data_IF_335137508093
#
_entry.id   IF_335137508093
#
_cell.length_a   1.000
_cell.length_b   1.000
_cell.length_c   1.000
_cell.angle_alpha   90.00
_cell.angle_beta   90.00
_cell.angle_gamma   90.00
#
_symmetry.space_group_name_H-M   'P 1'
#
loop_
_entity.id
_entity.type
_entity.pdbx_description
1 polymer ?
#
# COMPACT_ATOMS: atom_id res chain seq x y z
N UNK A 1 -52.74 26.42 35.83
CA UNK A 1 -53.56 26.54 34.63
C UNK A 1 -52.73 25.64 33.61
N UNK A 2 -53.37 24.47 32.91
CA UNK A 2 -53.41 23.80 32.00
C UNK A 2 -53.41 24.09 30.11
N UNK A 3 -52.19 24.16 29.39
CA UNK A 3 -52.62 23.71 28.07
C UNK A 3 -52.06 22.67 27.75
N UNK A 4 -53.24 21.50 27.11
CA UNK A 4 -53.05 20.08 26.48
C UNK A 4 -52.56 20.79 24.90
N UNK A 5 -51.87 20.57 24.08
CA UNK A 5 -51.51 20.14 22.46
C UNK A 5 -51.13 18.64 22.34
N UNK A 6 -52.38 18.58 21.57
CA UNK A 6 -52.40 17.42 20.77
C UNK A 6 -51.43 16.94 19.40
N UNK A 7 -51.31 15.36 19.71
CA UNK A 7 -50.37 14.68 18.22
C UNK A 7 -50.92 14.41 17.19
N UNK A 8 -50.65 14.95 16.16
CA UNK A 8 -50.89 14.74 14.80
C UNK A 8 -49.96 13.93 14.05
N UNK A 9 -50.90 12.35 14.19
CA UNK A 9 -50.33 11.57 13.21
C UNK A 9 -50.39 11.51 12.00
N UNK A 10 -49.18 11.36 10.59
CA UNK A 10 -49.39 11.03 9.44
C UNK A 10 -48.85 9.56 9.03
N UNK A 11 -49.77 9.34 8.68
CA UNK A 11 -50.26 7.82 8.11
C UNK A 11 -48.95 8.42 6.69
N UNK A 12 -47.76 7.26 6.05
CA UNK A 12 -47.38 7.61 4.67
C UNK A 12 -48.10 6.19 4.05
N UNK A 13 -48.67 6.50 2.78
CA UNK A 13 -49.08 5.32 2.26
C UNK A 13 -47.84 4.78 1.28
N UNK A 14 -47.69 3.64 1.11
CA UNK A 14 -46.57 2.91 0.54
C UNK A 14 -47.42 2.38 -0.90
N UNK A 15 -46.82 2.79 -1.94
CA UNK A 15 -47.35 2.74 -3.16
C UNK A 15 -46.40 1.68 -3.70
N UNK A 16 -46.97 0.31 -4.04
CA UNK A 16 -46.03 -0.65 -4.50
C UNK A 16 -46.16 -0.85 -5.72
N UNK A 17 -44.54 -0.71 -6.72
CA UNK A 17 -44.18 -0.37 -7.79
C UNK A 17 -44.37 -2.32 -8.63
N UNK A 18 -45.16 -2.55 -9.23
CA UNK A 18 -45.31 -3.83 -9.82
C UNK A 18 -44.11 -4.11 -11.04
N UNK A 19 -43.07 -4.61 -10.83
CA UNK A 19 -41.92 -4.59 -11.86
C UNK A 19 -42.13 -5.88 -12.70
N UNK A 20 -42.83 -5.41 -13.97
CA UNK A 20 -43.46 -6.76 -14.59
C UNK A 20 -42.28 -7.48 -15.61
N UNK A 21 -42.21 -8.91 -15.14
CA UNK A 21 -41.04 -9.94 -15.50
C UNK A 21 -41.36 -10.47 -17.21
N UNK A 22 -40.58 -9.70 -18.14
CA UNK A 22 -40.45 -10.29 -19.38
C UNK A 22 -39.56 -11.82 -19.43
N UNK A 23 -40.11 -12.57 -19.54
CA UNK A 23 -39.77 -13.88 -20.09
C UNK A 23 -39.29 -14.22 -21.80
N UNK A 24 -38.32 -14.19 -22.01
CA UNK A 24 -37.89 -14.51 -23.32
C UNK A 24 -37.01 -15.68 -23.49
N UNK A 25 -37.61 -16.76 -24.11
CA UNK A 25 -37.43 -18.02 -24.22
C UNK A 25 -36.16 -18.40 -24.83
N UNK A 26 -35.07 -18.98 -24.80
CA UNK A 26 -34.17 -19.27 -25.81
C UNK A 26 -34.08 -20.83 -26.42
N UNK A 27 -33.91 -20.58 -27.68
CA UNK A 27 -34.53 -22.08 -28.33
C UNK A 27 -33.11 -22.77 -28.55
N UNK A 28 -32.85 -23.85 -27.82
CA UNK A 28 -32.05 -24.32 -27.99
C UNK A 28 -31.93 -25.51 -29.83
N UNK A 29 -30.49 -24.86 -30.51
CA UNK A 29 -30.88 -25.73 -31.80
C UNK A 29 -29.82 -27.13 -31.55
N UNK A 30 -30.10 -28.03 -31.15
CA UNK A 30 -28.78 -29.36 -31.31
C UNK A 30 -29.15 -29.56 -33.27
N UNK A 31 -28.31 -29.42 -33.52
CA UNK A 31 -27.32 -30.04 -34.83
C UNK A 31 -26.57 -31.32 -34.63
N UNK A 32 -27.34 -32.43 -34.92
CA UNK A 32 -26.40 -33.86 -35.43
C UNK A 32 -25.94 -34.18 -36.63
N UNK A 33 -24.78 -34.69 -36.46
CA UNK A 33 -23.88 -34.47 -37.59
C UNK A 33 -23.06 -35.90 -37.64
N UNK A 34 -23.85 -37.23 -38.19
CA UNK A 34 -23.35 -38.37 -37.71
C UNK A 34 -22.04 -38.85 -38.70
N UNK A 35 -21.36 -39.91 -38.34
CA UNK A 35 -20.94 -41.02 -38.66
C UNK A 35 -20.00 -41.15 -40.04
N UNK A 36 -18.56 -41.75 -40.00
CA UNK A 36 -18.23 -42.01 -41.08
C UNK A 36 -16.44 -42.80 -40.47
N UNK A 37 -16.86 -43.94 -40.48
CA UNK A 37 -15.50 -45.15 -40.83
C UNK A 37 -16.37 -45.89 -42.01
N UNK A 38 -15.34 -46.92 -42.61
CA UNK A 38 -13.88 -47.28 -42.15
C UNK A 38 -12.92 -47.59 -43.51
N UNK A 39 -11.51 -47.96 -43.37
CA UNK A 39 -10.93 -48.30 -44.86
C UNK A 39 -9.39 -49.19 -43.65
N UNK A 40 -9.35 -50.36 -43.64
CA UNK A 40 -8.07 -50.78 -43.37
C UNK A 40 -7.30 -50.95 -44.46
N UNK A 41 -6.22 -51.65 -44.77
CA UNK A 41 -5.43 -52.25 -44.78
C UNK A 41 -3.92 -52.37 -44.27
N UNK A 42 -3.14 -52.94 -44.57
CA UNK A 42 -1.86 -53.66 -43.98
C UNK A 42 -0.71 -53.88 -44.73
N UNK A 43 0.32 -53.88 -44.24
CA UNK A 43 1.44 -53.68 -45.54
C UNK A 43 2.94 -53.82 -44.25
N UNK A 44 3.12 -55.30 -44.03
CA UNK A 44 4.84 -55.17 -43.02
C UNK A 44 5.78 -55.78 -44.33
N UNK A 45 6.69 -54.58 -43.98
CA UNK A 45 8.31 -55.07 -44.45
C UNK A 45 9.35 -54.64 -43.58
N UNK A 46 10.04 -55.48 -42.58
CA UNK A 46 11.68 -55.42 -42.05
C UNK A 46 12.17 -54.94 -43.25
N UNK A 47 13.22 -54.20 -42.57
CA UNK A 47 14.43 -54.18 -43.36
C UNK A 47 15.50 -53.69 -41.89
N UNK A 48 16.42 -54.58 -41.66
CA UNK A 48 17.35 -53.93 -40.65
C UNK A 48 18.63 -53.45 -41.58
N UNK A 49 19.40 -52.65 -40.88
CA UNK A 49 20.74 -52.46 -40.96
C UNK A 49 21.39 -51.64 -39.94
N UNK A 50 22.50 -52.22 -39.71
CA UNK A 50 23.12 -51.66 -38.34
C UNK A 50 24.42 -50.66 -38.99
N UNK A 51 24.75 -49.18 -38.38
CA UNK A 51 25.59 -48.65 -38.21
C UNK A 51 26.09 -47.95 -37.19
N UNK A 52 26.68 -48.06 -36.49
CA UNK A 52 27.69 -46.95 -35.56
C UNK A 52 27.24 -45.71 -34.75
N UNK A 53 27.52 -45.87 -33.65
CA UNK A 53 27.91 -44.88 -32.81
C UNK A 53 28.34 -43.32 -33.29
N UNK A 54 28.64 -42.59 -32.87
CA UNK A 54 28.90 -41.08 -32.49
C UNK A 54 28.19 -40.32 -31.57
N UNK A 55 29.04 -40.52 -30.22
CA UNK A 55 28.90 -39.65 -29.57
C UNK A 55 29.01 -38.37 -29.36
N UNK A 56 27.85 -37.61 -29.50
CA UNK A 56 27.64 -36.08 -29.51
C UNK A 56 27.68 -36.00 -28.04
N UNK A 57 28.46 -35.57 -27.79
CA UNK A 57 28.42 -34.82 -25.91
C UNK A 57 27.79 -33.43 -25.98
N UNK A 58 26.46 -33.57 -25.46
CA UNK A 58 25.47 -32.45 -25.55
C UNK A 58 25.89 -31.97 -24.07
N UNK A 59 27.27 -30.78 -23.78
CA UNK A 59 26.77 -29.87 -22.72
C UNK A 59 25.41 -29.81 -22.37
N UNK A 60 24.87 -30.25 -21.62
CA UNK A 60 24.05 -29.62 -21.10
C UNK A 60 24.49 -27.79 -19.69
N UNK A 61 24.29 -26.72 -20.04
CA UNK A 61 24.42 -25.96 -18.90
C UNK A 61 24.39 -26.51 -17.83
N UNK A 62 24.42 -26.89 -16.93
CA UNK A 62 24.77 -27.07 -15.40
C UNK A 62 23.93 -25.86 -14.67
N UNK A 63 23.07 -25.14 -15.02
CA UNK A 63 22.53 -24.44 -14.07
C UNK A 63 22.34 -24.80 -12.86
N UNK A 64 22.93 -25.06 -12.11
CA UNK A 64 22.74 -25.35 -10.30
C UNK A 64 23.08 -24.13 -9.58
N UNK A 65 22.35 -23.11 -9.78
CA UNK A 65 22.66 -21.50 -8.91
C UNK A 65 21.85 -21.73 -7.98
N UNK A 66 21.24 -22.96 -7.12
CA UNK A 66 20.41 -22.41 -6.03
C UNK A 66 20.62 -21.25 -5.34
N UNK A 67 19.95 -19.97 -6.07
CA UNK A 67 20.08 -18.75 -5.20
C UNK A 67 18.60 -18.77 -4.55
N UNK A 68 19.22 -18.59 -3.45
CA UNK A 68 17.54 -18.07 -2.58
C UNK A 68 17.65 -16.42 -2.22
N UNK A 69 17.49 -16.47 -3.10
CA UNK A 69 17.56 -15.05 -4.26
C UNK A 69 15.85 -15.00 -4.49
N UNK A 70 14.94 -13.82 -4.15
CA UNK A 70 13.86 -13.86 -4.74
C UNK A 70 13.93 -12.98 -6.20
N UNK A 71 12.48 -13.21 -7.13
CA UNK A 71 12.31 -13.25 -8.41
C UNK A 71 13.07 -11.70 -8.64
N UNK A 72 13.87 -11.41 -9.72
CA UNK A 72 14.32 -9.72 -10.06
C UNK A 72 12.77 -8.74 -10.75
N UNK A 73 13.23 -8.07 -9.73
CA UNK A 73 11.68 -7.05 -9.62
C UNK A 73 11.48 -6.85 -11.54
N UNK A 74 12.62 -6.46 -11.73
CA UNK A 74 12.54 -6.72 -13.75
C UNK A 74 11.90 -7.35 -14.68
N UNK A 75 12.18 -9.08 -13.92
CA UNK A 75 11.21 -10.02 -14.76
C UNK A 75 10.11 -9.98 -14.40
N UNK A 76 9.57 -9.77 -13.00
CA UNK A 76 8.35 -9.71 -12.27
C UNK A 76 7.58 -8.39 -13.38
N UNK A 77 8.26 -7.28 -13.12
CA UNK A 77 7.35 -6.09 -14.05
C UNK A 77 7.18 -6.20 -15.13
N UNK A 78 8.13 -7.10 -16.06
CA UNK A 78 7.46 -7.58 -17.29
C UNK A 78 6.00 -8.44 -17.22
N UNK A 79 6.08 -8.90 -16.10
CA UNK A 79 4.58 -10.28 -16.29
C UNK A 79 3.79 -8.99 -15.80
N UNK A 80 3.42 -7.69 -15.63
CA UNK A 80 2.26 -7.17 -14.97
C UNK A 80 1.38 -7.04 -16.65
N UNK A 81 0.55 -6.92 -16.26
CA UNK A 81 -0.63 -6.25 -17.22
C UNK A 81 -0.46 -4.82 -17.51
N UNK A 82 -0.30 -4.31 -19.09
CA UNK A 82 -0.10 -2.90 -19.53
C UNK A 82 -1.94 -2.53 -19.41
N UNK A 83 -2.26 -1.60 -18.58
CA UNK A 83 -3.76 -1.02 -19.03
C UNK A 83 -4.37 0.37 -18.93
N UNK A 84 -4.83 0.96 -19.46
CA UNK A 84 -5.53 2.10 -18.91
C UNK A 84 -5.85 1.74 -17.38
N UNK A 85 -5.99 3.33 -16.69
CA UNK A 85 -6.60 2.84 -15.12
C UNK A 85 -8.71 3.11 -15.47
N UNK A 86 -9.07 1.71 -14.91
CA UNK A 86 -10.79 1.85 -14.80
C UNK A 86 -11.32 3.23 -14.08
N UNK A 87 -12.45 3.28 -13.84
CA UNK A 87 -13.46 4.48 -13.12
C UNK A 87 -12.93 4.12 -11.63
N UNK A 88 -12.83 5.23 -11.44
CA UNK A 88 -13.02 5.50 -9.67
C UNK A 88 -14.27 5.45 -9.15
N UNK A 89 -15.57 4.64 -10.17
CA UNK A 89 -16.71 4.41 -9.53
C UNK A 89 -17.07 3.62 -8.60
N UNK A 90 -17.90 3.71 -7.55
CA UNK A 90 -17.91 2.78 -6.56
C UNK A 90 -16.37 2.48 -5.80
N UNK A 91 -15.67 3.46 -5.60
CA UNK A 91 -14.51 2.91 -4.71
C UNK A 91 -14.81 3.98 -3.42
N UNK A 92 -15.05 3.08 -2.06
CA UNK A 92 -14.80 3.88 -1.12
C UNK A 92 -13.98 2.76 -0.18
N UNK A 93 -13.36 3.09 0.95
CA UNK A 93 -12.31 1.94 2.06
C UNK A 93 -13.37 1.20 2.40
N UNK A 94 -14.25 1.04 2.73
CA UNK A 94 -15.30 -0.07 3.02
C UNK A 94 -15.13 -0.90 2.54
N UNK A 95 -15.00 -0.59 0.88
CA UNK A 95 -14.66 -2.02 -0.03
C UNK A 95 -13.95 -2.53 0.15
N UNK A 96 -12.53 -2.42 1.35
CA UNK A 96 -11.66 -2.89 1.58
C UNK A 96 -11.92 -3.60 2.95
N UNK A 97 -12.94 -3.90 3.82
CA UNK A 97 -13.59 -4.40 4.92
C UNK A 97 -12.95 -3.45 6.16
N UNK A 98 -13.17 -3.43 7.25
CA UNK A 98 -12.33 -2.80 8.33
C UNK A 98 -11.17 -2.45 8.13
N UNK A 99 -11.01 -1.34 8.56
CA UNK A 99 -9.21 -1.07 9.02
C UNK A 99 -8.69 -1.84 9.74
N UNK A 100 -7.16 -1.87 9.64
CA UNK A 100 -6.36 -2.56 10.84
C UNK A 100 -7.46 -3.89 11.11
N UNK A 101 -7.63 -4.46 10.20
CA UNK A 101 -8.34 -5.83 11.12
C UNK A 101 -7.45 -6.50 11.09
N UNK A 102 -7.09 -7.75 12.45
CA UNK A 102 -6.49 -8.58 12.87
C UNK A 102 -6.75 -9.87 11.57
N UNK A 103 -5.82 -10.15 10.69
CA UNK A 103 -5.88 -11.21 9.63
C UNK A 103 -5.09 -12.28 9.50
N UNK A 104 -4.07 -12.19 10.55
CA UNK A 104 -3.46 -13.36 10.86
C UNK A 104 -3.45 -13.71 12.12
N UNK A 105 -4.83 -13.09 13.08
CA UNK A 105 -5.16 -14.16 14.10
C UNK A 105 -4.45 -13.62 15.28
N UNK A 106 -3.45 -12.85 15.45
CA UNK A 106 -2.11 -13.12 16.38
C UNK A 106 -2.84 -11.92 17.70
N UNK A 107 -4.02 -11.45 17.49
CA UNK A 107 -4.50 -10.71 18.37
C UNK A 107 -3.91 -9.33 18.59
N UNK A 108 -3.16 -8.92 17.57
CA UNK A 108 -3.17 -7.10 17.39
C UNK A 108 -3.41 -7.02 16.51
N UNK A 109 -3.95 -5.76 16.20
CA UNK A 109 -4.69 -5.12 15.06
C UNK A 109 -3.03 -4.61 13.97
N UNK A 110 -3.53 -5.06 12.85
CA UNK A 110 -2.47 -4.71 11.73
C UNK A 110 -1.66 -3.61 11.59
N UNK A 111 -2.36 -2.39 12.16
CA UNK A 111 -1.50 -0.75 12.43
C UNK A 111 -0.54 -1.40 13.50
N UNK A 112 -1.07 -2.24 14.77
CA UNK A 112 -0.17 -2.35 15.52
C UNK A 112 1.25 -3.27 14.86
N UNK A 113 1.09 -4.31 14.29
CA UNK A 113 2.26 -4.98 13.49
C UNK A 113 3.09 -4.46 12.90
N UNK A 114 2.46 -3.56 12.05
CA UNK A 114 3.56 -2.34 11.27
C UNK A 114 4.27 -1.77 12.38
N UNK A 115 3.55 -1.21 13.01
CA UNK A 115 4.38 0.02 13.88
C UNK A 115 5.28 -1.05 14.87
N UNK A 116 4.88 -2.20 15.23
CA UNK A 116 5.65 -3.50 15.70
C UNK A 116 7.14 -3.82 14.76
N UNK A 117 6.93 -3.73 13.61
CA UNK A 117 8.42 -4.31 12.71
C UNK A 117 8.66 -3.50 12.50
N UNK A 118 8.38 -1.69 12.24
CA UNK A 118 9.29 -1.18 11.30
C UNK A 118 9.63 -0.35 12.61
N UNK A 119 9.07 0.23 14.03
CA UNK A 119 10.04 0.75 15.01
C UNK A 119 11.05 0.01 15.89
N UNK A 120 12.10 0.96 16.37
CA UNK A 120 12.81 0.06 17.29
C UNK A 120 12.55 0.86 18.13
N UNK A 121 13.37 0.91 20.15
CA UNK A 121 12.87 1.52 20.87
C UNK A 121 11.30 1.58 21.57
N UNK A 122 11.11 0.40 20.80
CA UNK A 122 9.56 0.52 21.75
C UNK A 122 8.62 0.69 22.64
N UNK A 123 8.09 1.37 23.12
CA UNK A 123 6.94 1.01 24.32
C UNK A 123 5.72 0.71 24.26
N UNK A 124 5.03 0.03 25.10
CA UNK A 124 3.93 -0.89 24.66
C UNK A 124 2.50 -0.18 26.09
N UNK A 125 1.63 -0.48 25.42
CA UNK A 125 0.17 -0.44 26.58
C UNK A 125 0.48 -1.49 27.06
N UNK A 126 0.42 -1.13 29.01
CA UNK A 126 0.39 -2.52 29.55
C UNK A 126 -0.90 -3.33 29.47
N UNK A 127 -0.69 -4.37 30.02
CA UNK A 127 -2.18 -5.43 29.57
C UNK A 127 -2.47 -5.57 28.49
N UNK A 128 -1.69 -4.93 27.42
CA UNK A 128 -2.04 -5.63 25.62
C UNK A 128 -1.31 -6.30 25.20
N UNK A 129 -0.29 -7.49 25.93
CA UNK A 129 0.21 -8.57 25.71
C UNK A 129 1.70 -7.45 24.30
N UNK A 130 1.76 -6.64 24.89
CA UNK A 130 2.93 -6.01 23.55
C UNK A 130 2.12 -5.74 22.05
N UNK A 131 0.89 -5.52 22.24
CA UNK A 131 -0.07 -5.19 20.97
C UNK A 131 0.39 -4.12 20.95
N UNK A 132 -0.11 -3.37 21.74
CA UNK A 132 -0.38 -1.86 21.38
C UNK A 132 0.71 -0.97 21.65
N UNK A 133 1.32 -0.75 20.69
CA UNK A 133 2.96 0.24 20.46
C UNK A 133 2.48 1.71 21.08
N UNK A 134 3.28 2.27 22.43
CA UNK A 134 2.82 3.39 22.81
C UNK A 134 3.38 4.75 22.48
N UNK A 135 5.16 3.93 21.99
CA UNK A 135 6.13 5.01 21.62
C UNK A 135 7.28 4.56 20.86
N UNK A 136 7.49 4.92 19.83
CA UNK A 136 9.07 4.13 19.28
C UNK A 136 9.65 4.86 18.57
N UNK A 137 11.00 4.78 17.73
CA UNK A 137 11.96 5.27 16.81
C UNK A 137 11.61 4.58 15.53
N UNK A 138 11.29 5.46 14.80
CA UNK A 138 11.17 4.74 12.82
C UNK A 138 12.53 5.78 11.78
N UNK A 139 13.06 4.70 11.52
CA UNK A 139 13.90 5.43 10.82
C UNK A 139 13.06 5.72 9.21
N UNK A 140 12.76 6.71 8.56
CA UNK A 140 11.67 6.69 8.07
C UNK A 140 12.22 6.27 6.50
N UNK A 141 11.76 5.52 6.31
CA UNK A 141 12.20 5.14 4.61
C UNK A 141 11.81 6.33 3.50
N UNK A 142 11.16 7.00 3.57
CA UNK A 142 10.73 7.88 2.23
C UNK A 142 11.39 9.43 2.44
N UNK A 143 11.70 9.28 3.32
CA UNK A 143 12.57 10.76 3.64
C UNK A 143 13.94 10.57 4.72
N UNK A 144 14.15 9.17 5.02
CA UNK A 144 15.56 8.99 5.51
C UNK A 144 15.87 9.71 7.12
N UNK A 145 14.55 10.92 7.58
CA UNK A 145 14.72 10.73 8.83
C UNK A 145 14.01 10.15 9.66
N UNK A 146 14.72 10.46 10.78
CA UNK A 146 14.64 9.88 12.17
C UNK A 146 13.11 10.21 12.46
N UNK A 147 12.11 9.33 12.87
CA UNK A 147 10.84 9.97 13.77
C UNK A 147 10.75 9.65 15.10
N UNK A 148 10.76 10.38 16.43
CA UNK A 148 10.15 9.65 16.90
C UNK A 148 8.72 9.67 17.22
N UNK A 149 8.24 8.42 17.02
CA UNK A 149 6.45 8.17 17.50
C UNK A 149 6.47 8.28 19.15
N UNK A 150 5.09 8.98 19.37
CA UNK A 150 4.62 8.67 20.24
C UNK A 150 2.62 8.49 20.64
N UNK A 151 2.24 7.66 20.84
CA UNK A 151 1.14 7.39 20.26
C UNK A 151 -0.22 8.79 21.42
N UNK A 152 -0.63 9.42 20.79
CA UNK A 152 -1.54 10.14 21.00
C UNK A 152 -2.42 11.04 20.08
N UNK A 153 -3.43 11.66 20.23
CA UNK A 153 -4.24 12.17 19.22
C UNK A 153 -3.88 13.31 18.00
N UNK A 154 -2.93 14.00 18.99
CA UNK A 154 -2.35 14.91 18.44
C UNK A 154 -1.12 14.37 17.49
N UNK A 155 -0.47 13.57 17.88
CA UNK A 155 0.94 13.18 17.90
C UNK A 155 1.27 11.89 16.80
N UNK A 156 0.22 11.16 17.01
CA UNK A 156 -0.16 9.56 16.21
C UNK A 156 -0.02 10.00 14.75
N UNK A 157 -0.44 11.09 14.12
CA UNK A 157 -0.36 11.22 12.57
C UNK A 157 1.30 11.77 12.09
N UNK A 158 2.54 12.05 13.11
CA UNK A 158 3.78 12.15 12.55
C UNK A 158 4.15 10.76 12.05
N UNK A 159 3.63 9.38 12.44
CA UNK A 159 4.07 8.28 11.75
C UNK A 159 2.69 7.49 11.30
N UNK A 160 2.31 7.58 9.80
CA UNK A 160 1.05 6.86 9.66
C UNK A 160 2.03 5.52 8.92
N UNK A 161 1.11 4.63 8.68
CA UNK A 161 0.91 3.27 7.94
C UNK A 161 0.28 3.35 6.57
N UNK A 162 1.25 3.67 5.72
CA UNK A 162 0.60 3.95 4.07
C UNK A 162 0.51 2.51 3.67
N UNK A 163 -0.11 2.42 2.18
CA UNK A 163 -0.73 1.03 1.54
C UNK A 163 0.20 1.77 0.34
N UNK A 164 1.53 1.23 0.34
CA UNK A 164 2.39 0.95 -0.86
C UNK A 164 2.40 1.03 -2.44
N UNK A 165 0.76 0.33 -2.55
CA UNK A 165 0.14 0.36 -3.56
C UNK A 165 -1.25 0.86 -3.01
N UNK A 166 -1.75 2.03 -3.29
CA UNK A 166 -2.24 2.96 -2.43
C UNK A 166 -4.17 2.21 -2.93
N UNK A 167 -5.09 2.21 -1.82
CA UNK A 167 -6.29 1.48 -1.64
C UNK A 167 -6.88 1.82 -3.15
N UNK A 168 -6.91 2.86 -3.54
CA UNK A 168 -7.61 3.74 -4.60
C UNK A 168 -6.97 3.49 -6.01
N UNK A 169 -5.60 3.82 -5.75
CA UNK A 169 -4.83 3.19 -7.04
C UNK A 169 -5.10 1.80 -7.32
N UNK A 170 -5.14 0.73 -6.63
CA UNK A 170 -5.13 -0.38 -6.51
C UNK A 170 -6.78 -1.11 -7.29
N UNK A 171 -8.05 -0.03 -6.89
CA UNK A 171 -9.53 -0.01 -7.28
C UNK A 171 -8.80 0.34 -8.57
N UNK A 172 -8.27 1.26 -9.48
CA UNK A 172 -8.13 1.82 -10.36
C UNK A 172 -7.54 0.65 -11.67
N UNK A 173 -6.33 -0.36 -10.59
CA UNK A 173 -5.65 -0.84 -11.24
C UNK A 173 -6.14 -2.27 -11.12
N UNK A 174 -7.20 -2.59 -10.48
CA UNK A 174 -7.86 -4.58 -10.82
C UNK A 174 -8.60 -4.93 -9.67
N UNK A 175 -8.42 -4.20 -8.66
CA UNK A 175 -9.03 -4.33 -6.87
C UNK A 175 -10.31 -4.74 -6.80
N UNK A 176 -10.99 -3.74 -7.95
CA UNK A 176 -12.53 -3.38 -8.01
C UNK A 176 -13.02 -5.29 -8.45
N UNK A 177 -12.29 -5.94 -8.92
CA UNK A 177 -12.89 -7.13 -9.62
C UNK A 177 -12.27 -8.14 -8.85
N UNK A 178 -11.58 -8.07 -7.56
CA UNK A 178 -11.26 -9.00 -6.87
C UNK A 178 -12.83 -8.77 -5.97
N UNK A 179 -12.91 -10.47 -5.36
CA UNK A 179 -14.28 -10.39 -4.01
C UNK A 179 -13.52 -9.62 -2.50
N UNK A 180 -14.43 -9.13 -1.77
CA UNK A 180 -14.55 -8.54 -0.39
C UNK A 180 -13.12 -9.10 0.22
N UNK A 181 -13.60 -10.56 0.45
CA UNK A 181 -12.04 -11.17 1.29
C UNK A 181 -10.22 -10.63 0.44
N UNK A 182 -10.67 -10.46 -0.78
CA UNK A 182 -8.82 -10.05 -1.01
C UNK A 182 -9.00 -9.19 -0.87
N UNK A 183 -9.76 -8.19 -1.50
CA UNK A 183 -9.75 -6.46 -1.41
C UNK A 183 -9.12 -6.73 0.40
N UNK A 184 -10.14 -7.08 1.09
CA UNK A 184 -9.48 -7.06 2.86
C UNK A 184 -8.29 -7.81 3.08
N UNK A 185 -7.89 -8.69 2.16
CA UNK A 185 -6.09 -9.12 3.13
C UNK A 185 -5.42 -8.53 2.15
N UNK A 186 -5.84 -7.46 0.29
CA UNK A 186 -4.68 -6.09 0.38
C UNK A 186 -4.29 -4.89 1.55
N UNK A 187 -5.41 -4.75 1.72
CA UNK A 187 -5.37 -3.55 2.81
C UNK A 187 -4.93 -3.67 3.68
N UNK A 188 -4.76 -5.15 4.08
CA UNK A 188 -4.57 -5.51 5.77
C UNK A 188 -2.99 -6.52 5.42
N UNK A 189 -2.54 -6.90 3.95
CA UNK A 189 -1.40 -7.50 3.84
C UNK A 189 -0.08 -6.72 4.30
N UNK A 190 1.14 -6.92 5.30
CA UNK A 190 2.10 -6.46 5.66
C UNK A 190 2.96 -6.45 4.78
N UNK A 191 3.15 -7.14 3.31
CA UNK A 191 3.69 -6.57 2.00
C UNK A 191 3.10 -5.34 1.94
N UNK A 192 2.22 -5.09 1.63
CA UNK A 192 1.53 -3.74 0.97
C UNK A 192 1.45 -2.38 1.90
N UNK A 193 2.09 -2.59 3.47
CA UNK A 193 1.99 -1.79 4.07
C UNK A 193 3.31 -1.41 4.87
N UNK A 194 3.89 -0.15 4.95
CA UNK A 194 4.82 0.76 5.69
C UNK A 194 4.52 1.79 7.01
N UNK A 195 5.39 2.13 7.89
CA UNK A 195 5.15 2.66 8.53
C UNK A 195 5.75 3.86 7.83
N UNK A 196 5.42 4.98 7.81
CA UNK A 196 6.39 6.25 7.05
C UNK A 196 5.64 7.71 7.48
N UNK A 197 7.11 8.91 7.23
CA UNK A 197 6.50 10.34 7.36
C UNK A 197 5.15 10.21 6.96
N UNK A 198 4.27 11.05 7.75
CA UNK A 198 2.80 11.34 7.72
C UNK A 198 2.96 12.18 6.69
N UNK A 199 3.18 13.36 6.74
CA UNK A 199 3.49 13.94 5.66
C UNK A 199 3.85 13.93 4.43
N UNK A 200 4.84 12.90 4.26
CA UNK A 200 5.00 12.25 2.79
C UNK A 200 3.72 11.11 2.37
N UNK A 201 3.61 10.47 3.30
CA UNK A 201 2.17 9.98 3.00
C UNK A 201 0.81 10.42 2.54
N UNK A 202 0.61 11.73 3.30
CA UNK A 202 -0.27 12.67 2.61
C UNK A 202 -0.31 13.12 0.71
N UNK A 203 1.05 13.83 1.02
CA UNK A 203 1.62 14.04 -0.64
C UNK A 203 1.75 12.87 -1.21
N UNK A 204 1.91 11.54 -1.18
CA UNK A 204 1.88 10.49 -1.90
C UNK A 204 0.07 10.68 -2.40
N UNK A 205 -0.51 10.45 -1.16
CA UNK A 205 -2.05 10.25 -1.51
C UNK A 205 -2.59 8.69 -2.23
N UNK A 206 -2.64 9.27 -3.52
CA UNK A 206 -2.87 7.28 -4.06
C UNK A 206 -2.00 7.71 -5.35
N UNK A 207 -1.11 8.50 -5.37
CA UNK A 207 0.25 8.69 -6.14
C UNK A 207 0.61 7.08 -6.71
N UNK A 208 1.00 6.71 -7.78
CA UNK A 208 1.66 6.01 -8.43
C UNK A 208 3.03 5.99 -8.29
N UNK A 209 3.95 4.97 -8.92
CA UNK A 209 5.38 5.62 -9.36
C UNK A 209 5.58 6.30 -10.43
N UNK A 210 4.38 6.64 -11.36
CA UNK A 210 4.87 7.63 -12.52
C UNK A 210 4.63 9.15 -11.51
N UNK A 211 3.62 9.26 -10.72
CA UNK A 211 3.26 10.60 -10.38
C UNK A 211 3.70 11.17 -8.77
N UNK A 212 4.66 9.95 -8.13
CA UNK A 212 5.26 10.30 -6.44
C UNK A 212 6.11 8.69 -6.21
N UNK A 213 7.07 9.46 -5.97
CA UNK A 213 8.37 8.82 -5.47
C UNK A 213 8.70 9.00 -4.06
N UNK A 214 9.28 8.10 -3.62
CA UNK A 214 10.21 8.80 -2.11
C UNK A 214 11.14 10.11 -2.19
N UNK A 215 11.03 10.93 -1.62
CA UNK A 215 12.13 11.75 -1.42
C UNK A 215 13.56 10.95 -1.27
N UNK A 216 13.44 10.01 -0.46
CA UNK A 216 14.80 8.94 0.34
C UNK A 216 15.26 8.28 -1.48
N UNK A 217 16.10 8.88 -2.17
CA UNK A 217 16.37 8.17 -3.59
C UNK A 217 16.41 7.11 -3.70
N UNK A 218 17.43 6.85 -2.14
CA UNK A 218 18.13 5.25 -2.32
C UNK A 218 17.41 4.16 -1.64
N UNK A 219 15.90 4.81 -1.09
CA UNK A 219 14.88 3.58 -1.20
C UNK A 219 14.31 3.06 -2.44
N UNK A 220 14.10 4.29 -3.48
CA UNK A 220 13.42 4.23 -4.50
C UNK A 220 13.43 2.97 -5.13
N UNK A 221 14.41 1.94 -5.12
CA UNK A 221 14.46 0.80 -5.95
C UNK A 221 13.88 -0.39 -4.86
N UNK A 222 14.22 -0.28 -3.78
CA UNK A 222 13.31 -1.04 -2.88
C UNK A 222 11.69 -0.94 -2.84
N UNK A 223 11.35 0.71 -3.08
CA UNK A 223 10.24 0.99 -2.94
C UNK A 223 8.66 0.23 -4.29
N UNK A 224 9.87 0.50 -5.45
CA UNK A 224 9.09 -0.13 -6.93
C UNK A 224 9.29 -1.63 -6.82
N UNK A 225 10.13 -2.16 -6.09
CA UNK A 225 10.01 -3.36 -6.51
C UNK A 225 8.94 -3.72 -5.60
N UNK A 226 8.70 -3.35 -4.10
CA UNK A 226 7.47 -3.66 -3.35
C UNK A 226 6.29 -3.61 -3.55
N UNK A 227 6.29 -2.42 -4.51
CA UNK A 227 4.99 -1.68 -5.58
C UNK A 227 4.77 -3.28 -6.29
N UNK A 228 5.65 -3.40 -7.28
CA UNK A 228 5.24 -4.83 -8.48
C UNK A 228 5.24 -5.99 -7.56
N UNK A 229 5.76 -6.61 -6.37
CA UNK A 229 5.55 -8.03 -5.78
C UNK A 229 4.15 -7.83 -5.23
N UNK A 230 3.76 -6.43 -4.73
CA UNK A 230 1.92 -6.32 -3.84
C UNK A 230 1.19 -6.44 -5.33
N UNK A 231 1.27 -5.81 -6.81
CA UNK A 231 0.73 -5.87 -8.14
C UNK A 231 0.56 -7.29 -8.52
N UNK A 232 2.05 -8.16 -8.04
CA UNK A 232 1.79 -9.51 -8.81
C UNK A 232 0.95 -10.27 -8.35
N UNK A 233 1.32 -10.18 -6.91
CA UNK A 233 0.72 -11.17 -5.72
C UNK A 233 -1.11 -10.94 -5.77
N UNK A 234 -1.57 -9.60 -5.98
CA UNK A 234 -2.93 -9.35 -6.44
C UNK A 234 -3.78 -9.36 -7.03
N UNK A 235 -2.70 -9.70 -8.98
CA UNK A 235 -3.06 -9.89 -9.81
C UNK A 235 -3.79 -7.98 -10.94
N UNK A 236 -2.90 -7.51 -9.99
CA UNK A 236 -3.15 -5.92 -10.68
C UNK A 236 -2.35 -5.17 -11.74
N UNK A 237 -2.62 -4.89 -12.11
CA UNK A 237 -2.21 -4.19 -13.46
C UNK A 237 -1.50 -2.52 -13.54
N UNK A 238 -0.87 -2.48 -14.37
CA UNK A 238 0.05 -1.02 -14.32
C UNK A 238 -0.29 -0.10 -15.25
N UNK A 239 -0.37 1.61 -15.28
CA UNK A 239 -0.38 2.04 -16.67
C UNK A 239 0.79 2.30 -17.47
N UNK A 240 0.63 2.12 -18.68
CA UNK A 240 1.87 2.96 -19.01
C UNK A 240 3.02 3.60 -18.25
N UNK A 241 2.63 4.38 -18.40
CA UNK A 241 3.38 5.14 -17.30
C UNK A 241 3.79 5.25 -16.09
N UNK A 242 3.23 4.55 -15.54
CA UNK A 242 3.75 3.66 -14.46
C UNK A 242 4.89 2.07 -14.71
N UNK A 243 4.68 1.54 -15.79
CA UNK A 243 5.65 0.35 -16.16
C UNK A 243 6.58 1.66 -16.85
N UNK A 244 6.75 2.51 -17.21
CA UNK A 244 8.37 2.90 -17.62
C UNK A 244 8.97 4.17 -16.26
N UNK A 245 7.92 4.81 -15.53
CA UNK A 245 8.86 5.19 -14.32
C UNK A 245 9.41 3.99 -13.58
N UNK A 246 8.67 3.09 -13.17
CA UNK A 246 9.63 1.69 -12.85
C UNK A 246 10.67 1.49 -13.23
N UNK A 247 10.21 0.89 -14.42
CA UNK A 247 11.72 0.62 -15.62
C UNK A 247 13.04 1.22 -14.96
N UNK A 248 12.52 3.07 -15.37
CA UNK A 248 14.08 3.88 -14.93
C UNK A 248 14.37 4.14 -14.03
N UNK A 249 13.45 3.62 -12.64
CA UNK A 249 14.15 3.65 -11.33
C UNK A 249 15.22 2.32 -11.34
N UNK A 250 14.55 0.94 -11.90
CA UNK A 250 15.29 -0.53 -11.72
C UNK A 250 16.77 -0.27 -12.82
N UNK A 251 16.25 0.64 -13.72
CA UNK A 251 17.59 0.41 -14.38
C UNK A 251 18.66 0.88 -13.78
N UNK A 252 18.52 1.91 -12.76
CA UNK A 252 19.97 2.29 -11.67
C UNK A 252 20.04 1.07 -10.24
N UNK A 253 19.31 -0.16 -10.23
CA UNK A 253 19.28 -1.28 -9.61
C UNK A 253 19.00 -2.57 -10.08
N UNK A 254 19.85 -2.86 -11.09
CA UNK A 254 19.22 -4.04 -11.94
C UNK A 254 19.13 -5.43 -11.43
N UNK A 255 19.73 -5.58 -10.31
CA UNK A 255 19.98 -6.86 -9.46
C UNK A 255 18.64 -6.13 -8.36
N UNK A 256 17.85 -6.07 -8.39
CA UNK A 256 16.91 -5.28 -7.57
C UNK A 256 15.88 -6.33 -7.43
N UNK A 257 15.67 -7.29 -6.08
CA UNK A 257 14.42 -8.18 -6.36
C UNK A 257 13.28 -7.78 -5.69
N UNK A 258 12.06 -8.40 -5.93
CA UNK A 258 10.66 -8.58 -4.69
C UNK A 258 11.28 -8.53 -3.85
N UNK A 259 10.86 -8.36 -2.76
CA UNK A 259 10.59 -8.83 -1.56
C UNK A 259 10.09 -10.45 -1.18
N UNK A 260 10.67 -11.28 -0.67
CA UNK A 260 10.56 -12.48 -0.30
C UNK A 260 9.44 -12.33 0.80
N UNK A 261 8.66 -13.43 0.70
CA UNK A 261 7.69 -13.95 2.28
C UNK A 261 7.00 -13.00 2.22
N UNK A 262 6.48 -12.78 3.47
CA UNK A 262 4.69 -12.26 3.66
C UNK A 262 4.87 -10.57 3.83
N UNK A 263 6.35 -9.90 3.85
CA UNK A 263 6.73 -9.00 4.60
C UNK A 263 6.85 -8.59 5.70
N UNK A 264 7.22 -9.38 6.43
CA UNK A 264 7.09 -9.54 7.87
C UNK A 264 8.43 -9.13 8.51
N UNK A 265 9.46 -9.11 7.12
CA UNK A 265 10.75 -8.38 7.96
C UNK A 265 10.66 -5.97 7.30
N UNK A 266 10.88 -5.60 8.62
CA UNK A 266 11.30 -4.26 8.35
C UNK A 266 12.36 -4.28 7.31
N UNK A 267 12.13 -2.65 6.69
CA UNK A 267 12.86 -1.97 5.66
C UNK A 267 13.47 -0.71 6.09
N UNK A 268 13.15 -0.53 7.53
CA UNK A 268 14.01 0.70 8.02
C UNK A 268 15.70 -0.11 7.89
N UNK A 269 16.55 0.93 7.42
CA UNK A 269 17.63 0.44 7.58
C UNK A 269 18.25 0.30 9.44
N UNK A 270 18.72 -1.11 8.92
CA UNK A 270 19.29 -1.49 10.63
C UNK A 270 20.53 -0.40 10.91
N UNK A 271 20.74 0.46 11.83
CA UNK A 271 21.58 1.13 12.37
C UNK A 271 22.86 -0.12 12.67
N UNK A 272 23.87 -0.41 12.15
CA UNK A 272 25.10 -1.38 12.57
C UNK A 272 25.34 -0.66 13.85
N UNK A 273 24.80 -1.32 14.19
CA UNK A 273 25.57 -1.60 15.83
C UNK A 273 26.55 -2.22 16.13
N UNK A 274 27.87 -1.76 15.34
CA UNK A 274 29.02 -1.85 15.66
C UNK A 274 29.01 -1.78 16.83
N UNK A 275 29.53 -3.44 17.94
CA UNK A 275 30.19 -3.07 19.01
C UNK A 275 31.50 -2.64 19.27
N UNK A 276 31.71 -1.63 19.59
CA UNK A 276 33.30 -0.63 19.65
C UNK A 276 33.12 -1.29 21.21
N UNK A 277 34.52 -2.60 20.98
CA UNK A 277 35.22 -2.87 22.33
C UNK A 277 35.37 -1.23 22.90
N UNK A 278 35.27 -1.06 23.82
CA UNK A 278 36.10 0.42 24.00
C UNK A 278 37.00 0.32 25.50
N UNK A 279 37.93 -0.31 25.54
CA UNK A 279 39.19 -0.31 26.22
C UNK A 279 38.95 0.69 27.15
N UNK A 280 38.88 0.85 28.27
CA UNK A 280 39.43 2.30 29.19
C UNK A 280 40.76 2.69 29.37
N UNK A 281 40.51 4.39 29.29
CA UNK A 281 41.99 4.72 29.78
C UNK A 281 41.55 6.45 30.16
N UNK A 282 41.74 6.17 31.37
CA UNK A 282 41.30 7.59 32.18
C UNK A 282 42.20 8.84 31.34
N UNK A 283 41.80 10.13 31.62
CA UNK A 283 42.60 11.34 32.24
C UNK A 283 41.28 12.87 32.30
N UNK A 284 41.79 13.17 33.26
CA UNK A 284 40.69 14.61 33.61
C UNK A 284 41.50 15.67 33.02
N UNK A 285 40.48 16.52 32.78
CA UNK A 285 40.95 18.04 32.69
C UNK A 285 39.45 18.94 32.28
N UNK A 286 39.29 19.46 33.54
CA UNK A 286 38.03 20.67 33.74
C UNK A 286 38.69 22.01 32.78
N UNK A 287 37.84 22.43 31.79
CA UNK A 287 38.19 23.97 31.76
C UNK A 287 36.65 24.71 31.07
N UNK A 288 36.33 24.91 31.98
CA UNK A 288 34.66 26.15 32.17
C UNK A 288 35.17 27.23 30.66
N UNK A 289 34.34 27.09 29.60
CA UNK A 289 33.60 28.60 29.10
C UNK A 289 32.11 28.68 28.54
N UNK A 290 31.44 29.49 28.96
CA UNK A 290 30.29 29.72 29.38
C UNK A 290 30.59 30.75 27.53
N UNK A 291 28.72 30.34 26.47
CA UNK A 291 28.87 31.02 25.60
C UNK A 291 27.34 30.90 25.78
N UNK A 292 27.06 32.47 25.92
CA UNK A 292 25.53 33.09 25.70
C UNK A 292 24.56 32.30 24.98
N UNK A 293 23.41 31.60 25.49
CA UNK A 293 21.90 31.37 24.93
C UNK A 293 21.08 32.60 23.85
N UNK A 294 21.30 32.42 23.37
CA UNK A 294 20.35 33.08 22.01
C UNK A 294 18.95 32.70 22.01
N UNK A 295 18.42 32.92 22.38
CA UNK A 295 16.85 32.46 22.15
C UNK A 295 16.44 32.93 21.14
N UNK A 296 15.74 32.53 20.09
CA UNK A 296 15.03 32.98 19.01
C UNK A 296 13.61 33.16 19.05
N UNK A 297 13.02 34.05 20.35
CA UNK A 297 11.79 35.53 19.83
C UNK A 297 10.57 34.26 19.16
N UNK A 298 9.41 33.95 20.14
CA UNK A 298 8.54 33.31 19.04
C UNK A 298 7.50 34.33 18.69
N UNK A 299 6.97 33.95 17.53
CA UNK A 299 5.92 34.69 16.93
C UNK A 299 4.59 34.35 17.55
N UNK A 300 4.53 36.09 18.30
CA UNK A 300 3.04 36.16 18.81
C UNK A 300 2.15 36.09 18.04
N UNK A 301 1.28 35.73 19.11
CA UNK A 301 -0.45 35.44 18.73
C UNK A 301 -1.06 36.64 17.64
N UNK A 302 -0.78 36.23 16.73
CA UNK A 302 -2.19 37.33 15.45
C UNK A 302 -3.55 36.70 15.23
N UNK A 303 -4.57 36.94 16.11
CA UNK A 303 -5.63 37.52 15.57
C UNK A 303 -6.41 35.89 14.87
N UNK A 304 -7.52 35.65 15.71
CA UNK A 304 -7.98 34.31 14.97
C UNK A 304 -9.81 35.05 14.03
N UNK A 305 -9.19 35.59 12.98
CA UNK A 305 -10.18 35.93 12.03
C UNK A 305 -10.75 34.73 11.23
N UNK A 306 -12.01 34.55 11.22
CA UNK A 306 -12.24 33.95 11.10
C UNK A 306 -12.59 33.60 9.08
N UNK A 307 -11.39 32.61 8.94
CA UNK A 307 -10.91 31.99 7.72
C UNK A 307 -12.13 31.22 7.29
N UNK A 308 -12.52 31.78 5.91
CA UNK A 308 -13.31 30.81 5.21
C UNK A 308 -12.97 30.74 4.10
N UNK A 309 -12.86 29.28 3.49
CA UNK A 309 -12.93 29.38 2.37
C UNK A 309 -13.74 28.64 1.11
N UNK A 310 -14.54 29.21 0.23
CA UNK A 310 -15.72 28.49 -0.77
C UNK A 310 -15.44 26.87 -0.89
N UNK A 311 -14.17 26.76 -1.46
CA UNK A 311 -14.13 25.72 -2.07
C UNK A 311 -12.40 24.99 -2.26
N UNK A 312 -11.87 23.75 -1.90
CA UNK A 312 -10.81 23.13 -2.00
C UNK A 312 -9.85 24.14 -3.28
N UNK A 313 -10.45 24.73 -4.40
CA UNK A 313 -9.55 25.05 -5.34
C UNK A 313 -9.20 26.97 -4.74
N UNK A 314 -10.02 27.20 -3.88
CA UNK A 314 -9.31 28.10 -2.57
C UNK A 314 -8.47 28.03 -1.67
N UNK A 315 -8.81 26.99 -1.14
CA UNK A 315 -7.42 25.98 0.02
C UNK A 315 -6.21 25.98 -0.43
N UNK A 316 -6.09 25.64 -2.13
CA UNK A 316 -5.59 25.23 -2.73
C UNK A 316 -4.53 26.66 -3.25
N UNK A 317 -5.43 27.11 -3.51
CA UNK A 317 -4.73 28.99 -3.97
C UNK A 317 -4.05 29.62 -3.14
N UNK A 318 -4.35 29.38 -1.61
CA UNK A 318 -4.15 30.00 -0.98
C UNK A 318 -2.59 29.29 -0.15
N UNK A 319 -2.06 27.87 -0.21
CA UNK A 319 -1.43 27.57 -0.06
C UNK A 319 -1.64 26.00 1.40
N UNK A 320 -2.46 26.48 1.61
CA UNK A 320 -3.13 25.69 2.87
C UNK A 320 -3.66 24.12 2.76
N UNK A 321 -3.87 23.70 1.69
CA UNK A 321 -4.16 22.22 1.64
C UNK A 321 -3.53 21.59 1.97
N UNK A 322 -3.50 20.22 2.67
CA UNK A 322 -4.80 19.72 3.29
C UNK A 322 -5.18 20.50 4.22
N UNK A 323 -6.37 20.65 4.79
CA UNK A 323 -7.30 21.65 6.07
C UNK A 323 -7.39 20.36 6.76
N UNK A 324 -6.62 20.10 7.84
CA UNK A 324 -7.04 19.90 9.01
C UNK A 324 -8.01 20.12 10.43
N UNK A 325 -9.69 19.13 10.79
CA UNK A 325 -10.17 19.55 11.77
C UNK A 325 -9.75 20.15 12.49
N UNK A 326 -10.33 21.41 12.70
CA UNK A 326 -9.68 22.16 13.78
C UNK A 326 -8.79 23.23 13.39
N UNK A 327 -8.50 23.46 12.28
CA UNK A 327 -7.17 24.62 11.54
C UNK A 327 -8.69 25.54 11.47
N UNK A 328 -7.93 27.16 11.65
CA UNK A 328 -8.73 27.87 10.63
C UNK A 328 -9.09 27.62 9.29
N UNK A 329 -10.65 27.40 8.86
CA UNK A 329 -10.85 27.74 7.29
C UNK A 329 -10.97 26.19 7.25
N UNK A 330 -10.97 24.95 7.98
CA UNK A 330 -11.72 23.73 7.87
C UNK A 330 -13.08 23.91 8.04
N UNK A 331 -13.90 23.15 7.17
CA UNK A 331 -15.14 22.81 7.28
C UNK A 331 -15.46 21.47 6.64
N UNK A 332 -16.65 20.85 7.45
CA UNK A 332 -16.72 19.62 7.13
C UNK A 332 -17.91 19.80 5.11
N UNK A 333 -17.82 20.74 4.82
CA UNK A 333 -18.28 20.75 3.33
C UNK A 333 -16.80 21.03 2.24
N UNK A 334 -15.49 21.02 2.80
CA UNK A 334 -14.25 20.57 2.11
C UNK A 334 -14.10 19.29 2.39
N UNK A 335 -14.63 18.45 3.33
CA UNK A 335 -13.83 16.97 3.93
C UNK A 335 -14.66 16.33 3.14
N UNK A 336 -14.89 15.93 2.39
CA UNK A 336 -15.79 15.35 1.19
C UNK A 336 -16.11 13.93 1.88
N UNK A 337 -15.17 12.86 2.32
CA UNK A 337 -15.22 11.57 3.16
C UNK A 337 -15.36 11.65 4.67
N UNK A 338 -15.46 13.20 5.25
CA UNK A 338 -15.56 13.02 6.97
C UNK A 338 -14.31 12.57 7.48
N UNK A 339 -13.44 12.07 6.93
CA UNK A 339 -12.16 11.83 7.67
C UNK A 339 -11.40 12.44 8.52
N UNK A 340 -12.04 13.87 8.56
CA UNK A 340 -11.28 14.92 9.24
C UNK A 340 -9.78 15.54 8.16
N UNK A 341 -9.80 15.46 7.02
CA UNK A 341 -8.83 16.19 6.00
C UNK A 341 -9.66 16.30 5.24
N UNK A 342 -9.81 18.02 4.80
CA UNK A 342 -10.18 18.74 3.65
C UNK A 342 -9.66 19.01 2.36
N UNK A 343 -10.02 19.01 1.28
CA UNK A 343 -9.02 19.48 0.30
C UNK A 343 -7.69 18.86 0.22
N UNK A 344 -7.34 17.29 0.50
CA UNK A 344 -6.18 16.36 0.00
C UNK A 344 -6.29 16.77 -1.38
#
# INVERSE_FOLDING_TARGET
MMKKSSAGSRTSSNTFNRILTCLIPIAFVLTVGACGTPGSDAGSAERQSSGQSESAESSEPSSSASASGGQLATSVLETLPVKGRAPKTGYSRDQFGAAWADVDHNGCDTRNDILNRDLTNKTYKAGTHNCVVTSGRLVDPYTAAVIDFVRGQSTSAAVQIDHVVALSDAWQKGAQQLIADRRKQLANDPYNLLAVDGPSNQRKSDGDAATWLPANKSFRCSYVARQIGVKAKYSLWVTQAEHDAMSRVLSSCPAQTVPTGDGAESVAPQEDVSQGSSSQDGSSGEQSESSTVVEPAAPSDGDSSDVYYKNCAAVRAAGKAPLYKGQPGYSTKLDGDGDGVACE
#
